data_IF_435744262007
#
_entry.id   IF_435744262007
#
_cell.length_a   1.000
_cell.length_b   1.000
_cell.length_c   1.000
_cell.angle_alpha   90.00
_cell.angle_beta   90.00
_cell.angle_gamma   90.00
#
_symmetry.space_group_name_H-M   'P 1'
#
loop_
_entity.id
_entity.type
_entity.pdbx_description
1 polymer ?
#
# COMPACT_ATOMS: atom_id res chain seq x y z
N UNK A 1 -3.47 16.36 23.50
CA UNK A 1 -2.62 14.81 23.08
C UNK A 1 -2.28 15.27 21.75
N UNK A 2 -1.03 14.92 21.90
CA UNK A 2 -0.25 14.55 20.07
C UNK A 2 -1.05 13.58 18.91
N UNK A 3 -0.97 12.20 19.92
CA UNK A 3 -1.21 10.82 18.93
C UNK A 3 -1.84 9.67 20.22
N UNK A 4 -2.55 8.61 19.95
CA UNK A 4 -3.22 7.72 20.90
C UNK A 4 -2.33 5.99 20.27
N UNK A 5 -2.12 5.35 21.24
CA UNK A 5 -2.27 3.89 20.81
C UNK A 5 -2.71 3.08 20.47
N UNK A 6 -3.58 2.10 19.85
CA UNK A 6 -4.33 1.43 20.42
C UNK A 6 -3.10 0.19 19.76
N UNK A 7 -3.57 -0.77 20.70
CA UNK A 7 -3.01 -2.30 20.54
C UNK A 7 -4.19 -3.44 19.90
N UNK A 8 -4.25 -4.30 19.46
CA UNK A 8 -5.13 -5.34 19.30
C UNK A 8 -4.55 -6.53 19.01
N UNK A 9 -5.12 -6.99 20.19
CA UNK A 9 -5.28 -8.26 20.31
C UNK A 9 -5.57 -9.70 19.47
N UNK A 10 -5.63 -9.86 18.81
CA UNK A 10 -6.16 -10.96 17.65
C UNK A 10 -5.77 -12.63 18.53
N UNK A 11 -5.87 -13.11 19.13
CA UNK A 11 -5.48 -14.15 19.60
C UNK A 11 -4.01 -14.67 20.40
N UNK A 12 -3.68 -13.50 21.52
CA UNK A 12 -1.99 -13.90 21.73
C UNK A 12 -2.24 -15.05 22.83
N UNK A 13 -1.45 -16.32 22.68
CA UNK A 13 -1.09 -17.46 23.72
C UNK A 13 -0.12 -17.38 24.80
N UNK A 14 0.51 -16.42 24.32
CA UNK A 14 1.92 -15.59 25.77
C UNK A 14 1.59 -14.77 26.11
N UNK A 15 2.64 -13.80 26.88
CA UNK A 15 2.53 -13.24 27.66
C UNK A 15 2.14 -11.59 26.83
N UNK A 16 1.98 -11.41 26.24
CA UNK A 16 1.85 -10.38 25.22
C UNK A 16 0.71 -9.69 26.02
N UNK A 17 -0.24 -10.16 26.19
CA UNK A 17 -1.18 -8.56 27.15
C UNK A 17 -1.04 -8.11 28.48
N UNK A 18 -0.32 -9.30 29.27
CA UNK A 18 0.60 -8.95 30.27
C UNK A 18 1.75 -7.79 30.15
N UNK A 19 2.43 -8.22 29.23
CA UNK A 19 3.36 -6.85 28.69
C UNK A 19 2.94 -5.89 28.49
N UNK A 20 1.89 -5.54 27.40
CA UNK A 20 1.56 -4.23 26.91
C UNK A 20 0.58 -3.48 28.33
N UNK A 21 -0.18 -4.33 29.41
CA UNK A 21 -0.56 -3.88 30.44
C UNK A 21 0.15 -2.64 31.20
N UNK A 22 1.42 -3.76 31.67
CA UNK A 22 2.45 -3.54 32.63
C UNK A 22 3.11 -2.36 31.76
N UNK A 23 3.58 -2.22 30.51
CA UNK A 23 4.44 -0.48 30.47
C UNK A 23 3.52 0.25 30.80
N UNK A 24 4.23 0.98 31.41
CA UNK A 24 3.86 2.55 31.31
C UNK A 24 4.03 3.49 30.25
N UNK A 25 3.11 4.55 30.06
CA UNK A 25 2.85 5.04 29.21
C UNK A 25 2.46 6.45 28.73
N UNK A 26 3.28 7.51 28.50
CA UNK A 26 3.11 8.86 28.57
C UNK A 26 1.52 9.24 27.71
N UNK A 27 1.17 8.12 26.77
CA UNK A 27 0.35 9.00 25.44
C UNK A 27 -1.13 7.85 26.12
N UNK A 28 -2.15 8.36 25.15
CA UNK A 28 -3.31 7.48 25.35
C UNK A 28 -3.32 6.06 24.89
N UNK A 29 -3.27 5.05 25.86
CA UNK A 29 -3.00 3.79 25.31
C UNK A 29 -4.57 2.57 25.13
N UNK A 30 -5.02 2.32 24.51
CA UNK A 30 -6.39 1.88 24.43
C UNK A 30 -5.70 -0.07 23.92
N UNK A 31 -6.35 -0.93 24.85
CA UNK A 31 -5.94 -2.05 24.66
C UNK A 31 -7.51 -2.91 24.39
N UNK A 32 -7.37 -3.64 22.97
CA UNK A 32 -8.39 -4.22 22.24
C UNK A 32 -8.03 -5.31 21.92
N UNK A 33 -8.82 -6.85 22.09
CA UNK A 33 -9.05 -8.13 21.77
C UNK A 33 -9.85 -8.68 21.24
N UNK A 34 -9.85 -9.21 19.63
CA UNK A 34 -10.63 -9.86 19.04
C UNK A 34 -10.61 -11.03 18.93
N UNK A 35 -12.21 -11.97 18.96
CA UNK A 35 -11.79 -13.24 18.44
C UNK A 35 -11.88 -13.61 16.93
N UNK A 36 -11.95 -13.00 16.22
CA UNK A 36 -11.58 -13.31 14.99
C UNK A 36 -10.01 -13.27 14.45
N UNK A 37 -9.75 -14.10 13.81
CA UNK A 37 -8.22 -14.05 13.87
C UNK A 37 -7.95 -13.53 12.15
N UNK A 38 -7.05 -12.98 12.60
CA UNK A 38 -6.36 -12.53 11.01
C UNK A 38 -6.46 -10.65 10.98
N UNK A 39 -4.81 -10.45 11.00
CA UNK A 39 -3.84 -9.36 10.65
C UNK A 39 -5.13 -8.21 10.46
N UNK A 40 -5.62 -8.33 9.17
CA UNK A 40 -6.38 -7.40 8.86
C UNK A 40 -7.97 -7.15 9.43
N UNK A 41 -8.02 -7.95 9.94
CA UNK A 41 -9.50 -8.33 10.95
C UNK A 41 -9.07 -7.45 12.19
N UNK A 42 -7.61 -7.66 12.71
CA UNK A 42 -7.24 -6.11 13.58
C UNK A 42 -7.36 -5.32 13.31
N UNK A 43 -6.14 -5.03 12.49
CA UNK A 43 -6.04 -3.49 12.23
C UNK A 43 -7.08 -3.01 11.60
N UNK A 44 -8.49 -3.85 10.79
CA UNK A 44 -9.85 -2.89 11.21
C UNK A 44 -10.57 -2.38 12.16
N UNK A 45 -10.41 -3.09 13.04
CA UNK A 45 -11.20 -3.05 14.51
C UNK A 45 -10.26 -2.26 15.48
N UNK A 46 -9.04 -1.86 14.85
CA UNK A 46 -7.51 -1.18 15.54
C UNK A 46 -8.37 0.56 14.90
N UNK A 47 -8.24 0.85 13.50
CA UNK A 47 -8.75 1.96 13.18
C UNK A 47 -10.63 2.27 13.41
N UNK A 48 -11.24 1.38 13.64
CA UNK A 48 -12.74 1.93 13.82
C UNK A 48 -12.70 2.93 15.24
N UNK A 49 -11.99 1.99 16.22
CA UNK A 49 -11.80 2.33 17.44
C UNK A 49 -10.80 3.53 17.78
N UNK A 50 -10.13 4.13 16.89
CA UNK A 50 -9.37 5.08 16.80
C UNK A 50 -10.01 6.66 16.34
N UNK A 51 -10.25 7.50 17.62
CA UNK A 51 -10.39 8.87 17.18
C UNK A 51 -9.31 10.25 16.50
N UNK A 52 -8.61 9.43 16.35
CA UNK A 52 -7.11 10.17 15.08
C UNK A 52 -7.69 10.62 13.47
N UNK A 53 -7.88 11.22 13.08
CA UNK A 53 -7.62 11.61 11.64
C UNK A 53 -6.54 11.07 10.92
N UNK A 54 -5.25 10.58 11.23
CA UNK A 54 -4.58 9.90 10.76
C UNK A 54 -4.18 8.41 11.49
N UNK A 55 -3.69 7.76 10.23
CA UNK A 55 -3.72 6.40 11.24
C UNK A 55 -2.47 5.45 10.33
N UNK A 56 -1.34 5.37 11.59
CA UNK A 56 -0.33 4.74 11.08
C UNK A 56 -0.10 3.22 11.33
N UNK A 57 -0.15 2.58 10.99
CA UNK A 57 0.00 0.79 11.43
C UNK A 57 1.22 0.19 11.49
N UNK A 58 1.52 -0.25 12.55
CA UNK A 58 2.88 -1.37 12.95
C UNK A 58 2.49 -2.53 13.22
N UNK A 59 3.46 -3.85 12.68
CA UNK A 59 3.34 -4.95 13.36
C UNK A 59 4.02 -4.48 14.25
N UNK A 60 3.42 -6.35 15.46
CA UNK A 60 3.78 -5.84 17.15
C UNK A 60 5.47 -6.22 16.98
N UNK A 61 6.25 -6.83 15.70
CA UNK A 61 7.64 -6.65 15.00
C UNK A 61 8.29 -5.63 15.07
N UNK A 62 7.40 -4.55 14.30
CA UNK A 62 8.43 -3.50 13.98
C UNK A 62 8.63 -2.77 15.06
N UNK A 63 8.84 -1.32 15.11
CA UNK A 63 9.20 0.08 15.29
C UNK A 63 9.01 1.40 14.97
N UNK A 64 8.88 2.56 15.53
CA UNK A 64 9.42 3.67 14.98
C UNK A 64 10.74 3.59 14.72
N UNK A 65 10.81 4.64 13.52
CA UNK A 65 12.43 4.69 13.34
C UNK A 65 13.06 4.88 14.92
N UNK A 66 12.54 6.52 15.40
CA UNK A 66 13.54 7.00 16.49
C UNK A 66 12.44 7.49 17.21
N UNK A 67 12.99 8.25 18.70
CA UNK A 67 11.32 8.54 19.46
C UNK A 67 10.95 10.05 18.97
N UNK A 68 11.62 10.69 17.72
CA UNK A 68 11.12 11.69 17.61
C UNK A 68 10.25 11.45 16.39
N UNK A 69 10.33 10.23 15.68
CA UNK A 69 9.12 10.44 14.12
C UNK A 69 7.83 10.94 14.10
N UNK A 70 7.41 10.28 15.48
CA UNK A 70 5.76 10.96 15.47
C UNK A 70 5.53 12.66 15.43
N UNK A 71 5.95 13.03 16.31
CA UNK A 71 6.69 14.46 16.04
C UNK A 71 6.71 14.88 14.61
N UNK A 72 7.91 14.29 14.05
CA UNK A 72 8.56 14.12 12.51
C UNK A 72 7.00 14.15 11.84
N UNK A 73 6.34 13.12 11.99
CA UNK A 73 5.23 12.84 11.01
C UNK A 73 3.59 14.22 11.16
N UNK A 74 3.76 14.67 12.22
CA UNK A 74 2.72 15.34 12.96
C UNK A 74 3.14 16.44 12.11
N UNK A 75 4.74 17.29 12.64
CA UNK A 75 5.00 18.73 11.43
C UNK A 75 4.67 18.45 9.79
N UNK A 76 4.92 17.05 9.48
CA UNK A 76 4.18 17.17 7.70
C UNK A 76 2.92 17.33 7.83
N UNK A 77 2.30 16.53 8.54
CA UNK A 77 0.45 16.52 8.75
C UNK A 77 0.16 17.91 8.29
N UNK A 78 0.71 18.84 9.24
CA UNK A 78 0.12 20.22 9.66
C UNK A 78 0.08 21.17 8.38
N UNK A 79 1.17 20.71 7.91
CA UNK A 79 0.86 21.56 6.32
C UNK A 79 0.82 20.62 5.12
N UNK A 80 -0.32 19.69 4.88
CA UNK A 80 -0.48 18.64 4.26
C UNK A 80 -1.72 19.36 3.20
N UNK A 81 -1.70 19.14 2.27
CA UNK A 81 -3.12 19.33 1.14
C UNK A 81 -4.68 18.58 2.06
N UNK A 82 -5.48 19.65 2.14
CA UNK A 82 -6.42 18.62 2.94
C UNK A 82 -7.13 17.66 1.77
N UNK A 83 -6.67 17.48 0.86
CA UNK A 83 -7.02 16.49 -0.45
C UNK A 83 -6.23 15.33 -0.31
N UNK A 84 -4.86 15.41 0.71
CA UNK A 84 -4.20 14.38 0.58
C UNK A 84 -4.86 12.95 1.53
N UNK A 85 -4.68 12.05 1.13
CA UNK A 85 -5.62 10.91 1.46
C UNK A 85 -4.52 9.74 2.39
N UNK A 86 -3.40 9.79 1.66
CA UNK A 86 -1.84 9.21 2.62
C UNK A 86 -0.95 9.83 2.36
N UNK A 87 0.08 9.59 3.58
CA UNK A 87 1.44 10.38 3.16
C UNK A 87 2.05 8.69 2.96
N UNK A 88 3.31 8.58 2.86
CA UNK A 88 3.95 7.37 2.33
C UNK A 88 5.52 8.25 2.66
N UNK A 89 6.70 7.31 3.37
CA UNK A 89 7.92 7.84 3.31
C UNK A 89 8.97 6.63 3.29
N UNK A 90 9.89 6.47 4.09
CA UNK A 90 10.93 5.43 4.16
C UNK A 90 11.19 4.83 4.96
N UNK A 91 11.54 3.12 4.85
CA UNK A 91 11.56 2.27 6.60
C UNK A 91 13.12 2.38 6.16
N UNK A 92 13.91 1.80 7.86
CA UNK A 92 14.87 0.96 7.33
C UNK A 92 14.97 -0.24 8.21
N UNK A 93 15.13 -0.97 6.83
CA UNK A 93 15.49 -2.31 7.10
C UNK A 93 15.98 -2.97 8.11
N UNK A 94 15.66 -3.41 9.08
CA UNK A 94 16.42 -4.14 10.25
C UNK A 94 17.66 -5.31 9.95
N UNK A 95 17.30 -6.34 9.04
CA UNK A 95 18.48 -7.48 8.58
C UNK A 95 19.14 -7.05 7.29
N UNK A 96 19.10 -6.03 6.20
CA UNK A 96 19.84 -5.34 5.47
C UNK A 96 20.09 -4.10 6.13
N UNK A 97 20.40 -3.46 7.19
CA UNK A 97 20.51 -2.47 7.53
C UNK A 97 20.70 -1.41 6.78
N UNK A 98 19.70 -1.04 5.32
CA UNK A 98 19.70 0.26 4.53
C UNK A 98 18.67 0.35 4.66
N UNK A 99 18.13 1.59 4.22
CA UNK A 99 17.04 2.71 3.74
C UNK A 99 16.17 2.16 2.31
N UNK A 100 15.22 1.67 2.63
CA UNK A 100 14.45 1.42 1.90
C UNK A 100 13.31 2.78 0.94
N UNK A 101 13.98 3.36 -0.23
CA UNK A 101 13.02 4.71 -0.92
C UNK A 101 11.86 3.97 -1.46
N UNK A 102 11.22 4.41 -1.40
CA UNK A 102 9.99 4.04 -2.25
C UNK A 102 9.10 5.26 -3.08
N UNK A 103 10.20 6.01 -3.50
CA UNK A 103 9.40 6.82 -4.58
C UNK A 103 8.37 6.15 -5.56
N UNK A 104 7.31 6.60 -5.71
CA UNK A 104 6.09 5.83 -6.92
C UNK A 104 6.17 7.01 -7.75
N UNK A 105 6.20 6.32 -8.90
CA UNK A 105 5.37 7.20 -10.07
C UNK A 105 3.78 6.98 -10.05
N UNK A 106 2.83 7.75 -10.78
CA UNK A 106 1.97 7.11 -11.00
C UNK A 106 2.17 5.76 -12.11
N UNK A 107 2.92 5.32 -12.78
CA UNK A 107 3.14 4.02 -13.77
C UNK A 107 3.33 2.64 -12.33
N UNK A 108 4.22 3.16 -11.38
CA UNK A 108 4.72 2.53 -10.62
C UNK A 108 3.53 1.67 -9.66
N UNK A 109 2.71 2.32 -8.98
CA UNK A 109 1.48 1.77 -8.21
C UNK A 109 0.72 0.68 -8.79
N UNK A 110 0.63 0.28 -9.45
CA UNK A 110 -0.12 -1.19 -10.64
C UNK A 110 0.90 -2.54 -9.98
N UNK A 111 2.57 -1.99 -10.30
CA UNK A 111 3.23 -3.37 -10.23
C UNK A 111 4.15 -3.18 -8.39
N UNK A 112 4.19 -2.24 -7.94
CA UNK A 112 5.05 -2.29 -7.04
C UNK A 112 3.97 -1.67 -5.82
N UNK A 113 4.09 -2.36 -4.80
CA UNK A 113 3.65 -2.05 -3.19
C UNK A 113 4.58 -1.16 -2.83
N UNK A 114 3.64 -0.06 -1.87
CA UNK A 114 4.57 0.43 -0.78
C UNK A 114 4.27 -0.56 0.45
N UNK A 115 5.30 -0.67 1.15
CA UNK A 115 5.54 -0.99 2.50
C UNK A 115 4.38 -0.39 3.74
N UNK A 116 3.99 -0.98 4.13
CA UNK A 116 2.53 -0.56 4.91
C UNK A 116 3.44 0.03 5.93
N UNK A 117 4.16 -0.41 6.55
CA UNK A 117 4.86 0.38 7.97
C UNK A 117 5.20 1.83 7.39
N UNK A 118 5.32 2.51 5.94
CA UNK A 118 5.45 3.52 5.96
C UNK A 118 4.49 4.46 5.43
N UNK A 119 3.85 3.94 5.62
CA UNK A 119 2.28 4.71 5.29
C UNK A 119 2.03 5.19 6.52
N UNK A 120 1.21 6.36 6.54
CA UNK A 120 0.17 6.88 7.35
C UNK A 120 -0.71 7.59 6.27
N UNK A 121 -2.23 6.72 6.92
CA UNK A 121 -3.55 6.68 6.12
C UNK A 121 -3.97 8.26 6.56
N UNK A 122 -5.03 9.05 6.03
CA UNK A 122 -6.25 9.76 6.49
C UNK A 122 -7.28 8.84 6.90
N UNK A 123 -7.48 8.52 7.86
CA UNK A 123 -8.98 7.51 8.36
C UNK A 123 -10.13 7.99 7.36
N UNK A 124 -10.23 8.87 6.95
CA UNK A 124 -11.44 8.90 6.31
C UNK A 124 -11.40 8.04 4.29
N UNK A 125 -10.00 8.52 4.06
CA UNK A 125 -9.56 7.64 3.04
C UNK A 125 -9.74 5.89 2.67
N UNK A 126 -9.34 5.66 4.15
CA UNK A 126 -9.88 3.92 4.31
C UNK A 126 -11.51 3.60 4.39
N UNK A 127 -12.00 4.39 5.28
CA UNK A 127 -13.64 4.69 4.89
C UNK A 127 -14.20 4.56 3.43
N UNK A 128 -14.25 5.61 3.07
CA UNK A 128 -15.22 6.26 1.90
C UNK A 128 -14.27 5.16 0.62
N UNK A 129 -13.08 4.23 0.89
CA UNK A 129 -12.76 3.29 0.15
C UNK A 129 -12.85 1.65 0.53
N UNK A 130 -13.53 1.60 1.51
CA UNK A 130 -13.84 0.38 1.84
C UNK A 130 -12.95 -0.86 2.64
N UNK A 131 -12.30 -0.13 3.54
CA UNK A 131 -11.51 -1.12 4.58
C UNK A 131 -10.98 -1.88 3.87
N UNK A 132 -9.70 -2.47 4.99
CA UNK A 132 -8.62 -3.64 4.23
C UNK A 132 -9.76 -4.71 3.85
N UNK A 133 -9.62 -5.53 3.18
CA UNK A 133 -10.27 -6.65 2.37
C UNK A 133 -9.75 -7.65 3.11
N UNK A 134 -10.24 -7.94 3.82
CA UNK A 134 -9.78 -9.29 4.92
C UNK A 134 -9.59 -10.62 3.88
N UNK A 135 -10.27 -10.90 3.04
CA UNK A 135 -9.60 -12.30 2.28
C UNK A 135 -8.17 -12.30 1.98
N UNK A 136 -7.60 -11.15 1.41
CA UNK A 136 -5.95 -10.70 1.37
C UNK A 136 -5.35 -11.01 2.98
N UNK A 137 -4.93 -11.96 2.90
CA UNK A 137 -3.85 -12.09 4.46
C UNK A 137 -2.74 -11.57 4.75
N UNK A 138 -1.94 -11.70 3.28
CA UNK A 138 -0.51 -10.77 3.42
C UNK A 138 -0.65 -8.79 2.40
N UNK A 139 -1.48 -8.99 1.77
CA UNK A 139 -1.67 -8.20 0.14
C UNK A 139 -3.04 -7.08 0.44
N UNK A 140 -3.54 -6.85 1.57
CA UNK A 140 -4.66 -5.86 1.66
C UNK A 140 -4.33 -4.52 1.71
N UNK A 141 -3.07 -3.99 2.34
CA UNK A 141 -2.22 -2.91 1.73
C UNK A 141 -2.46 -2.04 0.85
N UNK A 142 -2.05 -3.12 0.01
CA UNK A 142 -1.71 -3.32 -1.55
C UNK A 142 -2.89 -3.02 -2.13
N UNK A 143 -4.09 -4.02 -1.58
CA UNK A 143 -5.32 -3.71 -2.69
C UNK A 143 -6.19 -2.23 -2.18
N UNK A 144 -5.86 -1.56 -0.84
CA UNK A 144 -6.41 -0.49 -0.38
C UNK A 144 -5.89 0.40 -0.69
N UNK A 145 -4.41 0.55 -1.06
CA UNK A 145 -3.53 1.77 -1.88
C UNK A 145 -4.60 1.77 -3.30
N UNK A 146 -4.90 0.60 -4.00
CA UNK A 146 -4.82 0.71 -5.01
C UNK A 146 -6.63 1.54 -5.35
N UNK A 147 -7.56 0.88 -4.33
CA UNK A 147 -8.85 1.72 -4.15
C UNK A 147 -8.54 2.98 -3.69
N UNK A 148 -8.23 3.36 -2.98
CA UNK A 148 -7.87 4.95 -2.88
C UNK A 148 -7.23 5.81 -3.40
N UNK A 149 -6.72 5.24 -4.84
CA UNK A 149 -5.69 6.02 -6.13
C UNK A 149 -6.67 5.84 -6.75
N UNK A 150 -7.97 4.71 -7.11
CA UNK A 150 -8.74 4.90 -7.74
C UNK A 150 -10.06 6.04 -7.90
N UNK A 151 -10.18 5.97 -6.12
CA UNK A 151 -11.24 7.03 -5.77
C UNK A 151 -10.70 8.25 -5.72
N UNK A 152 -9.41 8.99 -5.16
CA UNK A 152 -9.18 10.44 -4.71
C UNK A 152 -8.02 10.72 -5.90
N UNK A 153 -7.29 9.78 -7.08
CA UNK A 153 -5.89 10.10 -7.91
C UNK A 153 -4.91 9.66 -7.24
N UNK A 154 -4.00 9.51 -8.31
CA UNK A 154 -2.53 9.29 -7.42
C UNK A 154 -2.04 10.57 -7.14
N UNK A 155 -2.28 11.91 -7.67
CA UNK A 155 -2.07 13.17 -6.72
C UNK A 155 -2.57 13.19 -5.56
N UNK A 156 -3.16 12.48 -4.82
CA UNK A 156 -3.26 12.77 -3.50
C UNK A 156 -2.70 12.05 -2.51
N UNK A 157 -1.62 11.49 -2.76
CA UNK A 157 -0.53 10.79 -2.43
C UNK A 157 0.75 11.58 -2.26
N UNK A 158 1.02 11.63 -1.02
CA UNK A 158 2.36 12.62 -0.42
C UNK A 158 3.29 11.50 -0.56
N UNK A 159 4.56 12.25 -0.89
CA UNK A 159 5.78 11.70 -0.46
C UNK A 159 6.61 12.40 0.31
N UNK A 160 7.12 12.02 1.83
CA UNK A 160 7.58 12.75 2.56
C UNK A 160 9.17 11.82 2.96
N UNK A 161 9.67 13.16 2.76
CA UNK A 161 11.55 12.28 3.31
C UNK A 161 11.89 12.35 4.32
N UNK A 162 11.39 10.99 5.28
CA UNK A 162 11.28 10.81 6.31
C UNK A 162 11.12 9.03 6.72
N UNK A 163 12.29 8.90 7.74
CA UNK A 163 12.08 7.29 7.79
C UNK A 163 11.19 6.93 8.81
N UNK A 164 9.69 6.18 8.45
CA UNK A 164 8.93 5.99 9.39
C UNK A 164 8.88 5.29 10.29
N UNK A 165 9.56 3.96 9.96
CA UNK A 165 9.82 2.69 10.75
C UNK A 165 11.14 1.71 10.58
N UNK A 166 11.23 1.10 11.71
CA UNK A 166 12.22 0.13 11.34
C UNK A 166 11.44 -1.46 11.17
N UNK A 167 11.52 -0.92 9.79
CA UNK A 167 10.93 -2.62 9.20
C UNK A 167 11.37 -4.04 9.49
N UNK A 168 11.00 -5.11 10.31
CA UNK A 168 11.13 -6.51 9.71
C UNK A 168 11.23 -7.21 8.83
N UNK A 169 11.86 -7.76 8.63
CA UNK A 169 12.15 -8.36 7.14
C UNK A 169 11.68 -9.44 7.04
N UNK A 170 11.88 -10.02 8.61
CA UNK A 170 11.26 -11.56 8.75
C UNK A 170 9.63 -11.55 9.13
N UNK A 171 8.89 -10.68 8.87
CA UNK A 171 7.81 -10.86 9.41
C UNK A 171 6.31 -11.72 8.26
N UNK A 172 5.07 -11.95 8.73
CA UNK A 172 4.37 -12.88 8.54
C UNK A 172 4.13 -12.28 6.83
N UNK A 173 4.36 -11.04 5.85
CA UNK A 173 3.97 -10.89 4.83
C UNK A 173 5.09 -11.12 3.92
N UNK A 174 6.97 -11.40 4.55
CA UNK A 174 7.58 -12.01 3.94
C UNK A 174 7.70 -13.19 3.61
N UNK A 175 7.07 -14.10 4.24
CA UNK A 175 6.70 -15.35 4.34
C UNK A 175 5.52 -16.10 3.76
N UNK A 176 4.36 -15.41 3.62
CA UNK A 176 2.84 -15.74 2.87
C UNK A 176 3.16 -15.66 1.71
N UNK A 177 2.81 -16.23 1.05
CA UNK A 177 2.39 -16.21 0.28
C UNK A 177 0.87 -15.50 -0.73
N UNK A 178 -0.22 -15.07 -0.70
CA UNK A 178 -1.52 -14.49 -0.74
C UNK A 178 -1.77 -15.48 -2.19
N UNK A 179 -2.35 -16.47 -1.66
CA UNK A 179 -3.45 -17.53 -2.98
C UNK A 179 -4.08 -16.18 -3.91
N UNK A 180 -5.26 -15.20 -2.96
CA UNK A 180 -6.10 -14.66 -3.12
C UNK A 180 -6.15 -14.01 -3.98
N UNK A 181 -5.13 -13.14 -3.30
CA UNK A 181 -4.65 -12.08 -4.92
C UNK A 181 -4.12 -12.69 -5.87
N UNK A 182 -3.21 -13.69 -5.71
CA UNK A 182 -2.49 -14.27 -7.02
C UNK A 182 -3.70 -14.24 -8.29
N UNK A 183 -4.82 -14.90 -7.80
CA UNK A 183 -5.65 -15.26 -8.62
C UNK A 183 -6.57 -14.03 -9.01
N UNK A 184 -6.36 -13.12 -8.36
CA UNK A 184 -7.33 -11.80 -8.92
C UNK A 184 -6.51 -10.71 -9.35
N UNK A 185 -5.28 -10.54 -8.96
CA UNK A 185 -4.37 -9.59 -9.43
C UNK A 185 -3.91 -8.76 -10.57
N UNK A 186 -4.54 -9.67 -11.63
CA UNK A 186 -4.30 -9.09 -12.76
C UNK A 186 -6.28 -8.35 -12.51
N UNK A 187 -7.12 -9.00 -12.30
CA UNK A 187 -8.29 -8.07 -12.20
C UNK A 187 -8.10 -7.06 -11.53
N UNK A 188 -7.45 -6.85 -10.05
CA UNK A 188 -7.43 -5.96 -9.22
C UNK A 188 -6.75 -5.01 -10.04
N UNK A 189 -5.60 -5.01 -10.42
CA UNK A 189 -4.95 -3.62 -11.29
C UNK A 189 -5.35 -3.46 -12.14
N UNK A 190 -6.49 -4.06 -13.53
CA UNK A 190 -6.92 -3.79 -14.35
C UNK A 190 -8.06 -2.67 -13.55
N UNK A 191 -8.74 -3.06 -13.04
CA UNK A 191 -9.95 -2.38 -12.11
C UNK A 191 -9.56 -1.12 -11.51
N UNK A 192 -8.47 -1.07 -11.30
CA UNK A 192 -7.32 0.18 -10.77
C UNK A 192 -6.86 1.32 -11.93
N UNK A 193 -6.92 0.57 -13.15
CA UNK A 193 -6.20 1.62 -14.10
C UNK A 193 -7.89 2.90 -14.24
N UNK A 194 -7.04 3.98 -14.62
CA UNK A 194 -7.51 5.00 -14.70
C UNK A 194 -8.89 5.22 -16.20
N UNK A 195 -9.40 5.84 -16.18
CA UNK A 195 -10.65 5.57 -16.97
C UNK A 195 -10.13 6.29 -18.25
N UNK A 196 -9.46 7.12 -18.43
CA UNK A 196 -8.59 7.22 -20.17
C UNK A 196 -7.35 6.07 -20.63
N UNK A 197 -7.43 5.12 -19.34
CA UNK A 197 -6.31 4.05 -19.51
C UNK A 197 -7.34 2.79 -19.97
N UNK A 198 -8.45 2.49 -19.41
CA UNK A 198 -9.29 1.98 -19.63
C UNK A 198 -10.41 1.79 -21.03
N UNK A 199 -10.74 3.16 -21.44
CA UNK A 199 -11.30 3.63 -22.42
C UNK A 199 -10.30 3.31 -23.43
N UNK A 200 -9.25 3.98 -23.41
CA UNK A 200 -8.02 3.11 -25.23
C UNK A 200 -7.71 1.98 -25.01
N UNK A 201 -7.80 0.92 -23.59
CA UNK A 201 -8.07 -0.28 -24.22
C UNK A 201 -9.23 -0.69 -24.48
N UNK A 202 -10.05 -0.32 -24.50
CA UNK A 202 -11.46 -1.02 -24.95
C UNK A 202 -11.72 -0.35 -26.70
N UNK A 203 -11.26 1.09 -27.17
CA UNK A 203 -10.74 1.45 -28.25
C UNK A 203 -9.66 0.53 -29.32
N UNK A 204 -9.17 0.33 -28.33
CA UNK A 204 -7.96 -0.36 -29.33
C UNK A 204 -8.53 -2.19 -29.31
N UNK A 205 -9.65 -2.58 -28.57
CA UNK A 205 -10.23 -4.13 -28.53
C UNK A 205 -11.20 -3.58 -29.69
N UNK A 206 -11.44 -2.99 -29.68
CA UNK A 206 -12.91 -2.56 -31.11
C UNK A 206 -12.07 -2.64 -31.80
N UNK A 207 -10.88 -1.58 -32.41
CA UNK A 207 -10.35 -1.45 -33.58
C UNK A 207 -9.48 -2.57 -33.91
N UNK A 208 -9.19 -3.57 -33.09
CA UNK A 208 -8.37 -4.50 -33.33
C UNK A 208 -9.59 -5.56 -33.86
N UNK A 209 -10.32 -5.88 -33.66
CA UNK A 209 -11.84 -6.60 -33.84
C UNK A 209 -12.78 -5.74 -35.50
N UNK A 210 -12.42 -4.60 -35.70
CA UNK A 210 -12.85 -4.18 -36.60
C UNK A 210 -12.16 -3.20 -37.65
N UNK A 211 -11.43 -4.06 -38.31
CA UNK A 211 -10.19 -3.51 -39.39
C UNK A 211 -10.83 -3.11 -40.28
N UNK A 212 -11.74 -3.02 -40.77
CA UNK A 212 -12.36 -2.21 -41.79
C UNK A 212 -12.76 -0.90 -41.62
N UNK A 213 -14.00 -0.80 -40.26
CA UNK A 213 -14.16 0.85 -39.81
C UNK A 213 -12.69 1.61 -39.58
N UNK A 214 -11.99 0.74 -38.88
CA UNK A 214 -10.65 1.52 -38.61
C UNK A 214 -10.00 2.46 -40.05
N UNK A 215 -10.05 1.75 -41.06
CA UNK A 215 -9.85 2.06 -43.01
C UNK A 215 -10.92 3.11 -43.20
N UNK A 216 -12.18 2.88 -43.14
CA UNK A 216 -12.93 3.53 -43.06
C UNK A 216 -13.18 5.06 -42.76
N UNK A 217 -13.01 5.13 -41.64
CA UNK A 217 -13.18 6.21 -40.61
C UNK A 217 -11.62 7.23 -40.74
N UNK A 218 -10.38 6.58 -41.66
CA UNK A 218 -9.63 7.90 -42.04
C UNK A 218 -8.88 7.59 -40.95
N UNK A 219 -8.54 7.37 -39.59
CA UNK A 219 -8.45 7.13 -38.55
C UNK A 219 -6.64 6.46 -39.13
N UNK A 220 -5.77 7.97 -39.28
CA UNK A 220 -4.56 8.05 -39.27
C UNK A 220 -3.96 8.00 -37.86
N UNK A 221 -4.06 6.90 -36.68
CA UNK A 221 -3.83 6.71 -35.79
C UNK A 221 -3.17 8.31 -34.72
N UNK A 222 -3.17 9.30 -34.84
CA UNK A 222 -2.20 9.75 -34.33
C UNK A 222 -1.23 9.60 -33.43
N UNK A 223 0.35 10.43 -33.83
CA UNK A 223 0.86 9.75 -33.36
C UNK A 223 0.81 9.76 -31.57
N UNK A 224 0.10 10.83 -31.02
CA UNK A 224 -0.45 10.90 -29.51
C UNK A 224 -1.56 9.62 -29.46
N UNK A 225 -2.06 8.95 -30.34
CA UNK A 225 -2.88 7.40 -29.90
C UNK A 225 -1.93 6.26 -30.39
N UNK A 226 -1.12 6.56 -30.94
CA UNK A 226 0.02 5.58 -31.11
C UNK A 226 1.12 5.30 -29.84
N UNK A 227 1.33 6.77 -29.24
CA UNK A 227 1.64 6.56 -28.17
C UNK A 227 0.92 6.18 -27.14
N UNK A 228 -0.12 6.66 -27.17
CA UNK A 228 -1.09 6.13 -25.81
C UNK A 228 -1.29 4.64 -25.57
N UNK A 229 -1.14 3.56 -26.54
CA UNK A 229 -1.53 2.49 -27.45
C UNK A 229 0.12 2.01 -27.02
N UNK A 230 1.12 2.48 -27.59
CA UNK A 230 2.71 1.71 -27.12
C UNK A 230 2.41 1.82 -25.35
N UNK A 231 2.33 3.18 -25.20
CA UNK A 231 2.32 3.44 -23.51
C UNK A 231 1.24 2.75 -22.42
N UNK A 232 0.05 2.21 -22.98
CA UNK A 232 -0.88 0.82 -22.90
C UNK A 232 0.00 -0.70 -22.71
N UNK A 233 0.00 -0.64 -24.44
CA UNK A 233 1.31 -1.83 -24.09
C UNK A 233 2.27 -2.60 -23.10
N UNK A 234 3.21 -0.87 -23.02
CA UNK A 234 3.98 -0.81 -21.55
C UNK A 234 3.39 -1.29 -20.30
N UNK A 235 2.33 -0.59 -20.07
CA UNK A 235 1.56 -0.81 -18.66
C UNK A 235 0.99 -2.71 -18.39
N UNK A 236 0.53 -2.65 -19.85
CA UNK A 236 -0.12 -3.78 -19.73
C UNK A 236 1.01 -5.12 -19.78
N UNK A 237 2.38 -4.98 -20.95
CA UNK A 237 3.04 -5.63 -20.99
C UNK A 237 4.09 -5.90 -19.56
N UNK A 238 4.01 -4.79 -18.40
CA UNK A 238 4.58 -4.51 -17.36
C UNK A 238 3.82 -5.11 -16.28
N UNK A 239 2.40 -5.13 -16.41
CA UNK A 239 1.54 -6.17 -15.88
C UNK A 239 1.24 -7.20 -15.97
N UNK A 240 1.60 -7.77 -17.17
CA UNK A 240 1.77 -9.25 -17.39
C UNK A 240 3.04 -9.88 -17.34
N UNK A 241 3.85 -9.39 -17.49
CA UNK A 241 5.63 -9.16 -17.68
C UNK A 241 6.13 -9.52 -15.99
N UNK A 242 5.16 -8.38 -15.19
CA UNK A 242 5.82 -8.51 -13.58
C UNK A 242 4.80 -9.82 -13.30
N UNK A 243 5.87 -11.07 -12.76
CA UNK A 243 4.94 -12.18 -11.85
C UNK A 243 4.50 -11.15 -10.47
N UNK A 244 3.65 -11.33 -10.06
CA UNK A 244 3.63 -11.10 -8.89
C UNK A 244 4.76 -10.87 -7.60
N UNK A 245 5.13 -9.99 -7.54
CA UNK A 245 6.40 -9.91 -6.49
C UNK A 245 5.91 -11.01 -5.62
N UNK A 246 6.60 -11.75 -4.78
CA UNK A 246 6.46 -12.20 -3.89
C UNK A 246 7.22 -11.16 -2.69
N UNK A 247 6.95 -11.10 -1.61
CA UNK A 247 7.20 -9.59 -1.09
C UNK A 247 8.61 -9.84 -0.75
N UNK A 248 9.51 -8.65 -1.11
CA UNK A 248 10.91 -8.41 -0.87
C UNK A 248 12.14 -9.88 -0.80
N UNK A 249 11.40 -10.49 -2.25
CA UNK A 249 12.75 -11.94 -2.35
C UNK A 249 13.55 -11.96 -4.04
N UNK A 250 13.83 -10.28 -4.35
CA UNK A 250 14.50 -10.27 -5.27
C UNK A 250 15.78 -9.14 -5.07
N UNK A 251 16.14 -9.45 -4.20
CA UNK A 251 17.55 -9.05 -4.03
C UNK A 251 18.80 -9.87 -4.28
N UNK A 252 19.11 -10.46 -5.28
CA UNK A 252 19.95 -11.38 -5.30
C UNK A 252 21.60 -11.25 -4.56
N UNK A 253 21.96 -11.79 -3.88
CA UNK A 253 22.79 -12.02 -3.02
C UNK A 253 24.22 -12.20 -3.75
N UNK A 254 24.80 -11.55 -3.99
CA UNK A 254 26.49 -11.55 -3.80
C UNK A 254 27.07 -12.23 -2.47
N UNK A 255 27.68 -13.14 -2.46
CA UNK A 255 28.35 -13.52 -1.35
C UNK A 255 29.43 -12.37 -1.65
N UNK A 256 29.95 -11.77 -0.39
CA UNK A 256 30.97 -11.45 0.32
C UNK A 256 31.20 -11.88 1.38
N UNK A 257 31.74 -12.76 1.54
CA UNK A 257 33.39 -13.27 1.66
C UNK A 257 33.62 -12.60 2.70
N UNK A 258 34.04 -13.95 3.89
CA UNK A 258 34.48 -13.77 5.69
C UNK A 258 34.76 -12.34 6.50
#
# INVERSE_FOLDING_TARGET
MCFEVIFVDYHSFDETLSIIYSHPSNYQKIVLSIDEPGIYNAINFGISHACAEWILILGSDDSLYCAHTVSSIVQYLMVLDYRTSLIYGTVFLMQDRKRLNQFFSPNDHFTTSLCQQSIVYRKQAIIDTGWFDTQYKSTADYVLNLKIIEHFSFSSLEFVDLIIANYNQSGFSSRYTDKMYLKSSMFIRLKSLGLLVKTSLLIRSFFSRNSVLAKILGFQLTSAYKLSCLYLEIIVKRIFLTKPTPNLTNLQSKPLIK
#
